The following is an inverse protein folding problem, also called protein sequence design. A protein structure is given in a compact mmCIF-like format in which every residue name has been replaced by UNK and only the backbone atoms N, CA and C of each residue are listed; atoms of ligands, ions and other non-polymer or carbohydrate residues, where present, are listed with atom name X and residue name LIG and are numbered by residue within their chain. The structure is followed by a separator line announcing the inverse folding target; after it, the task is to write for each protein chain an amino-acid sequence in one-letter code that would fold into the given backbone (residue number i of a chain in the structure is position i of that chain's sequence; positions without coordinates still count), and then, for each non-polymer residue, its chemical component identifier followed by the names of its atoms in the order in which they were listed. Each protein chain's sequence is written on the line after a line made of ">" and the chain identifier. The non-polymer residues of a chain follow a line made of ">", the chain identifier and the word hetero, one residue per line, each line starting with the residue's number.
data_IF_563144554972
#
_entry.id   IF_563144554972
#
_cell.length_a   1.000
_cell.length_b   1.000
_cell.length_c   1.000
_cell.angle_alpha   90.00
_cell.angle_beta   90.00
_cell.angle_gamma   90.00
#
_symmetry.space_group_name_H-M   'P 1'
#
loop_
_entity.id
_entity.type
_entity.pdbx_description
1 polymer ?
#
# COMPACT_ATOMS: atom_id res chain seq x y z
N UNK A 1 -28.33 3.17 -8.07
CA UNK A 1 -27.40 2.39 -7.11
C UNK A 1 -25.87 3.15 -7.47
N UNK A 2 -25.73 4.62 -6.10
CA UNK A 2 -25.03 5.38 -6.37
C UNK A 2 -24.65 5.83 -4.97
N UNK A 3 -23.99 5.22 -4.00
CA UNK A 3 -23.99 5.34 -2.08
C UNK A 3 -22.59 5.14 -1.52
N UNK A 4 -21.93 3.71 -2.49
CA UNK A 4 -20.62 3.65 -1.72
C UNK A 4 -19.78 4.41 -1.71
N UNK A 5 -19.19 5.02 -3.00
CA UNK A 5 -18.25 5.87 -3.06
C UNK A 5 -18.16 7.26 -2.54
N UNK A 6 -19.27 7.78 -2.09
CA UNK A 6 -19.73 8.80 -1.05
C UNK A 6 -19.34 8.48 0.19
N UNK A 7 -19.49 7.65 0.85
CA UNK A 7 -19.73 7.08 2.04
C UNK A 7 -18.07 6.88 3.09
N UNK A 8 -17.42 6.31 2.49
CA UNK A 8 -15.48 6.19 2.75
C UNK A 8 -15.31 7.55 2.90
N UNK A 9 -15.58 8.55 2.27
CA UNK A 9 -15.10 10.45 2.26
C UNK A 9 -15.33 10.71 3.50
N UNK A 10 -16.74 10.59 3.80
CA UNK A 10 -17.36 11.12 5.11
C UNK A 10 -16.57 10.68 6.49
N UNK A 11 -16.64 9.44 6.25
CA UNK A 11 -16.19 8.46 7.28
C UNK A 11 -14.05 8.91 7.58
N UNK A 12 -13.74 9.17 6.52
CA UNK A 12 -12.43 10.13 6.82
C UNK A 12 -12.56 11.37 7.29
N UNK A 13 -13.67 11.78 7.41
CA UNK A 13 -13.42 13.07 8.07
C UNK A 13 -13.66 13.58 9.43
N UNK A 14 -14.06 12.76 10.17
CA UNK A 14 -15.07 12.43 11.39
C UNK A 14 -13.54 13.37 12.36
N UNK A 15 -12.24 12.68 12.62
CA UNK A 15 -10.99 13.66 12.63
C UNK A 15 -10.82 15.06 12.66
N UNK A 16 -11.25 15.70 11.28
CA UNK A 16 -11.16 17.12 10.97
C UNK A 16 -12.37 17.63 11.72
N UNK A 17 -13.51 16.90 11.33
CA UNK A 17 -14.44 17.68 12.40
C UNK A 17 -14.36 17.79 13.55
N UNK A 18 -13.79 16.71 14.34
CA UNK A 18 -13.11 17.08 15.68
C UNK A 18 -11.98 17.92 15.91
N UNK A 19 -11.21 18.54 15.36
CA UNK A 19 -10.32 19.43 15.28
C UNK A 19 -10.40 20.81 14.41
N UNK A 20 -12.00 21.00 14.24
CA UNK A 20 -12.08 21.97 13.52
C UNK A 20 -11.59 22.25 12.34
N UNK A 21 -11.65 21.98 11.82
CA UNK A 21 -10.52 21.95 10.55
C UNK A 21 -11.36 22.10 9.07
N UNK A 22 -12.83 21.31 9.04
CA UNK A 22 -13.69 21.67 8.09
C UNK A 22 -14.37 23.03 7.85
N UNK A 23 -14.55 23.39 6.58
CA UNK A 23 -15.43 24.17 6.09
C UNK A 23 -16.93 24.25 6.54
N UNK A 24 -17.47 25.33 6.46
CA UNK A 24 -19.08 25.50 7.13
C UNK A 24 -19.93 24.35 6.33
N UNK A 25 -19.36 24.31 4.68
CA UNK A 25 -19.90 23.74 3.85
C UNK A 25 -19.87 21.83 4.52
N UNK A 26 -18.75 21.96 4.24
CA UNK A 26 -18.18 20.52 5.12
C UNK A 26 -18.53 19.72 6.08
N UNK A 27 -18.54 20.60 7.45
CA UNK A 27 -18.98 20.48 8.68
C UNK A 27 -20.75 20.28 8.38
N UNK A 28 -21.51 20.76 7.64
CA UNK A 28 -22.82 20.58 7.73
C UNK A 28 -23.26 19.32 7.09
N UNK A 29 -22.64 19.22 6.00
CA UNK A 29 -22.55 17.93 5.11
C UNK A 29 -22.02 16.42 6.27
N UNK A 30 -21.06 16.62 7.16
CA UNK A 30 -20.52 15.56 8.26
C UNK A 30 -21.61 15.79 8.91
N UNK A 31 -22.25 16.76 9.50
CA UNK A 31 -23.34 16.95 10.99
C UNK A 31 -24.82 15.64 9.96
N UNK A 32 -25.32 15.86 9.07
CA UNK A 32 -26.18 15.69 8.74
C UNK A 32 -25.92 13.85 7.96
N UNK A 33 -24.74 13.14 7.89
CA UNK A 33 -24.11 11.87 7.87
C UNK A 33 -24.26 11.24 9.20
N UNK A 34 -23.64 12.05 10.56
CA UNK A 34 -23.56 12.18 11.85
C UNK A 34 -24.83 11.69 12.91
N UNK A 35 -25.95 12.51 12.42
CA UNK A 35 -27.50 12.25 12.53
C UNK A 35 -27.75 10.63 11.76
N UNK A 36 -27.37 10.02 11.10
CA UNK A 36 -27.15 8.54 10.52
C UNK A 36 -26.40 7.50 11.04
N UNK A 37 -25.23 7.99 11.86
CA UNK A 37 -24.21 7.05 11.50
C UNK A 37 -24.16 7.07 12.45
N UNK A 38 -24.23 5.89 13.36
CA UNK A 38 -23.79 5.66 14.97
C UNK A 38 -21.69 4.93 15.25
N UNK A 39 -21.61 4.71 13.68
CA UNK A 39 -19.93 4.31 13.86
C UNK A 39 -19.46 6.12 13.80
N UNK A 40 -19.56 7.02 13.30
CA UNK A 40 -19.24 8.11 13.21
C UNK A 40 -19.50 8.82 14.93
N UNK A 41 -20.78 8.78 15.26
CA UNK A 41 -20.81 9.12 16.50
C UNK A 41 -20.11 8.31 18.00
N UNK A 42 -20.04 7.24 17.58
CA UNK A 42 -18.71 6.19 18.82
C UNK A 42 -17.30 6.94 18.64
N UNK A 43 -17.22 6.63 17.40
CA UNK A 43 -15.21 7.56 17.14
C UNK A 43 -15.72 9.37 17.42
N UNK A 44 -16.20 9.64 17.50
CA UNK A 44 -16.07 11.13 17.83
C UNK A 44 -16.41 11.43 19.57
N UNK A 45 -17.47 10.54 19.91
CA UNK A 45 -17.12 10.68 21.51
C UNK A 45 -16.17 9.88 22.32
N UNK A 46 -15.28 8.53 21.48
CA UNK A 46 -14.02 8.37 21.52
C UNK A 46 -12.88 9.74 21.65
N UNK A 47 -13.13 10.49 20.64
CA UNK A 47 -11.92 11.62 20.45
C UNK A 47 -12.04 12.74 21.48
N UNK A 48 -13.74 12.92 21.89
CA UNK A 48 -14.06 14.12 23.11
C UNK A 48 -13.51 13.74 24.51
N UNK A 49 -13.68 12.02 24.56
CA UNK A 49 -12.76 11.31 25.44
C UNK A 49 -11.52 11.53 26.17
N UNK A 50 -10.66 11.90 25.05
CA UNK A 50 -9.32 12.22 24.94
C UNK A 50 -8.76 13.95 25.79
N UNK A 51 -9.95 15.40 25.24
CA UNK A 51 -10.00 16.33 25.18
C UNK A 51 -9.07 16.46 26.70
N UNK A 52 -10.36 16.31 27.67
CA UNK A 52 -10.09 16.33 29.49
C UNK A 52 -8.93 15.84 29.94
N UNK A 53 -8.30 14.85 29.13
CA UNK A 53 -7.33 13.98 29.27
C UNK A 53 -6.07 14.96 29.01
N UNK A 54 -5.74 15.38 27.77
CA UNK A 54 -4.78 16.50 27.24
C UNK A 54 -4.84 17.78 28.03
N UNK A 55 -6.39 18.06 27.94
CA UNK A 55 -6.39 19.27 28.79
C UNK A 55 -5.62 19.17 30.50
N UNK A 56 -5.75 18.31 30.91
CA UNK A 56 -5.31 18.01 32.09
C UNK A 56 -3.79 18.00 32.32
N UNK A 57 -2.98 17.49 31.18
CA UNK A 57 -1.33 17.36 30.74
C UNK A 57 -1.06 19.06 30.79
N UNK A 58 -2.18 19.67 29.85
CA UNK A 58 -1.66 21.24 29.59
C UNK A 58 -1.87 22.43 31.00
N UNK A 59 -2.25 21.58 32.54
CA UNK A 59 -2.80 22.35 33.42
C UNK A 59 -1.69 21.82 34.48
N UNK A 60 -0.69 20.45 34.17
CA UNK A 60 0.70 20.40 34.84
C UNK A 60 1.96 21.49 34.49
N UNK A 61 1.70 21.99 36.01
CA UNK A 61 3.50 22.94 36.04
C UNK A 61 4.73 22.09 35.30
N UNK A 62 4.67 22.56 34.04
CA UNK A 62 6.60 21.93 33.72
C UNK A 62 7.00 21.03 34.77
N UNK A 63 7.16 20.04 34.43
CA UNK A 63 8.10 18.67 35.50
C UNK A 63 9.14 19.47 35.40
N UNK A 64 10.18 19.57 36.37
CA UNK A 64 11.49 19.81 36.83
C UNK A 64 12.28 18.96 36.25
N UNK A 65 12.06 18.34 35.67
CA UNK A 65 12.59 16.92 34.87
C UNK A 65 12.84 16.42 33.25
N UNK A 66 13.62 16.58 32.63
CA UNK A 66 14.31 16.11 31.18
C UNK A 66 13.38 16.97 30.30
N UNK A 67 14.31 18.45 30.17
CA UNK A 67 13.91 19.27 29.15
C UNK A 67 13.51 18.91 27.44
N UNK A 68 14.57 17.39 27.54
CA UNK A 68 15.06 16.84 26.22
C UNK A 68 13.64 16.65 25.26
N UNK A 69 12.52 15.93 26.19
CA UNK A 69 11.08 15.88 25.34
C UNK A 69 10.18 16.37 25.21
N UNK A 70 9.99 17.37 25.76
CA UNK A 70 8.54 18.72 25.88
C UNK A 70 9.66 19.07 24.17
N UNK A 71 10.64 20.05 23.92
CA UNK A 71 11.49 20.67 23.38
C UNK A 71 11.26 19.98 21.93
N UNK A 72 11.51 18.62 21.41
CA UNK A 72 11.04 17.75 20.69
C UNK A 72 10.03 17.39 19.91
N UNK A 73 8.97 17.38 21.36
CA UNK A 73 7.34 17.38 20.80
C UNK A 73 7.06 19.00 20.51
N UNK A 74 7.45 19.92 21.29
CA UNK A 74 6.78 21.52 20.70
C UNK A 74 7.80 22.20 19.77
N UNK A 75 8.57 21.00 19.00
CA UNK A 75 9.63 21.48 18.10
C UNK A 75 8.70 21.48 16.58
N UNK A 76 7.86 23.02 16.98
CA UNK A 76 7.37 23.66 15.55
C UNK A 76 7.96 23.75 14.48
N UNK A 77 7.54 23.54 13.12
CA UNK A 77 8.42 23.11 12.21
C UNK A 77 8.27 24.66 11.93
N UNK A 78 9.53 24.64 11.44
CA UNK A 78 9.92 26.39 11.30
C UNK A 78 8.44 26.76 10.32
N UNK A 79 8.18 27.87 10.25
CA UNK A 79 6.87 28.30 9.33
C UNK A 79 6.79 28.21 8.13
N UNK A 80 7.63 28.59 7.62
CA UNK A 80 8.01 28.06 5.98
C UNK A 80 8.13 26.90 5.53
N UNK A 81 8.36 25.58 6.49
CA UNK A 81 8.18 24.32 6.15
C UNK A 81 6.35 24.42 6.41
N UNK A 82 6.20 24.31 7.27
CA UNK A 82 4.43 24.09 7.78
C UNK A 82 3.73 24.79 6.20
N UNK A 83 4.21 26.28 5.95
CA UNK A 83 3.74 26.96 5.05
C UNK A 83 3.54 25.57 3.62
N UNK A 84 4.74 25.61 3.33
CA UNK A 84 4.86 24.49 2.02
C UNK A 84 3.90 23.11 2.33
N UNK A 85 3.75 22.59 3.70
CA UNK A 85 3.30 21.25 3.65
C UNK A 85 1.61 21.82 3.76
N UNK A 86 1.47 22.83 4.14
CA UNK A 86 -0.29 23.35 3.93
C UNK A 86 -0.41 23.54 2.35
N UNK A 87 0.63 24.17 1.35
CA UNK A 87 0.27 24.59 0.19
C UNK A 87 0.84 23.03 -0.74
N UNK A 88 1.30 22.25 -0.49
CA UNK A 88 1.62 21.50 -1.28
C UNK A 88 -0.08 20.36 -1.10
N UNK A 89 -0.26 20.13 0.32
CA UNK A 89 -1.57 19.54 0.08
C UNK A 89 -2.54 20.60 0.18
N UNK A 90 -2.83 21.35 -0.32
CA UNK A 90 -3.95 22.41 -0.91
C UNK A 90 -3.64 22.27 -2.64
N UNK A 91 -2.49 22.27 -3.18
CA UNK A 91 -2.59 22.10 -4.23
C UNK A 91 -2.90 20.69 -5.15
N UNK A 92 -2.04 19.99 -4.39
CA UNK A 92 -2.90 18.74 -4.36
C UNK A 92 -4.39 18.17 -4.51
N UNK A 93 -4.80 18.87 -3.46
CA UNK A 93 -6.69 18.67 -3.30
C UNK A 93 -7.36 19.67 -4.30
N UNK A 94 -6.61 21.17 -4.55
CA UNK A 94 -6.89 22.24 -5.73
C UNK A 94 -6.90 20.84 -7.30
N UNK A 95 -5.78 20.14 -7.46
CA UNK A 95 -5.62 19.57 -8.90
C UNK A 95 -6.73 17.97 -8.94
N UNK A 96 -6.86 17.88 -7.36
CA UNK A 96 -7.65 16.37 -7.34
C UNK A 96 -8.87 17.21 -7.99
N UNK A 97 -9.59 18.49 -7.55
CA UNK A 97 -11.15 19.37 -7.46
C UNK A 97 -10.99 19.54 -8.78
N UNK A 98 -9.69 19.95 -9.35
CA UNK A 98 -10.03 20.33 -11.01
C UNK A 98 -10.37 19.38 -11.70
N UNK A 99 -9.54 18.26 -11.70
CA UNK A 99 -9.73 16.84 -12.38
C UNK A 99 -11.05 16.59 -12.48
N UNK A 100 -11.83 16.24 -10.66
CA UNK A 100 -12.98 15.80 -10.72
C UNK A 100 -13.84 17.45 -11.34
N UNK A 101 -13.86 18.55 -11.43
CA UNK A 101 -14.93 19.42 -12.33
C UNK A 101 -14.17 18.92 -13.59
N UNK A 102 -13.56 19.05 -14.16
CA UNK A 102 -13.06 18.78 -15.35
C UNK A 102 -13.79 17.22 -16.28
N UNK A 103 -14.15 16.20 -15.44
CA UNK A 103 -15.30 14.95 -15.56
C UNK A 103 -16.46 15.76 -15.54
N UNK A 104 -16.66 16.31 -14.27
CA UNK A 104 -18.47 16.36 -14.47
C UNK A 104 -18.58 17.70 -15.28
N UNK A 105 -18.11 18.04 -15.78
CA UNK A 105 -17.79 19.41 -16.99
C UNK A 105 -18.16 18.04 -18.33
N UNK A 106 -17.51 17.35 -18.54
CA UNK A 106 -17.38 16.43 -19.70
C UNK A 106 -18.90 15.59 -19.42
N UNK A 107 -19.32 15.26 -18.58
CA UNK A 107 -20.41 14.44 -17.83
C UNK A 107 -21.67 15.47 -18.81
N UNK A 108 -21.33 16.89 -18.27
CA UNK A 108 -22.84 17.55 -18.57
C UNK A 108 -22.67 17.97 -19.86
N UNK A 109 -21.65 18.08 -20.58
CA UNK A 109 -21.35 18.33 -22.61
C UNK A 109 -22.31 16.90 -23.01
N UNK A 110 -22.33 15.71 -22.24
CA UNK A 110 -22.85 15.22 -23.07
C UNK A 110 -24.16 14.58 -22.88
N UNK A 111 -24.52 15.46 -21.69
CA UNK A 111 -25.98 15.68 -21.19
C UNK A 111 -27.34 16.74 -22.17
N UNK A 112 -26.29 17.54 -22.75
CA UNK A 112 -26.84 18.64 -23.39
C UNK A 112 -26.75 18.36 -24.71
N UNK A 113 -25.74 17.50 -25.04
CA UNK A 113 -25.17 17.07 -26.64
C UNK A 113 -25.93 15.83 -26.70
N UNK A 114 -27.46 16.05 -26.57
CA UNK A 114 -28.60 14.77 -27.29
C UNK A 114 -27.59 14.33 -29.17
N UNK A 115 -27.61 12.91 -29.07
CA UNK A 115 -27.06 12.21 -30.05
C UNK A 115 -27.00 12.62 -31.39
N UNK A 116 -26.61 13.30 -32.21
CA UNK A 116 -26.29 13.83 -33.47
C UNK A 116 -25.76 12.25 -34.28
N UNK A 117 -26.23 11.53 -35.22
CA UNK A 117 -25.81 10.13 -35.34
C UNK A 117 -24.43 10.52 -36.38
N UNK A 118 -23.58 10.12 -36.49
CA UNK A 118 -22.46 10.28 -37.83
C UNK A 118 -22.25 8.67 -37.78
N UNK A 119 -22.48 8.38 -39.07
CA UNK A 119 -21.73 7.08 -39.66
C UNK A 119 -21.10 6.63 -40.55
N UNK A 120 -19.98 5.97 -40.88
CA UNK A 120 -18.94 5.25 -41.27
C UNK A 120 -17.72 6.40 -40.57
N UNK A 121 -16.10 5.45 -40.87
CA UNK A 121 -15.88 4.29 -41.60
C UNK A 121 -14.55 4.06 -40.95
N UNK A 122 -13.97 2.76 -41.09
CA UNK A 122 -14.01 1.24 -41.50
C UNK A 122 -14.68 0.72 -40.97
N UNK A 123 -15.00 -0.65 -41.28
CA UNK A 123 -14.85 -1.52 -40.44
C UNK A 123 -13.34 -2.19 -40.31
N UNK A 124 -13.81 -3.75 -39.34
CA UNK A 124 -12.36 -4.50 -39.13
C UNK A 124 -12.73 -5.39 -37.77
N UNK A 125 -13.26 -7.19 -38.63
CA UNK A 125 -14.12 -7.73 -37.52
C UNK A 125 -13.17 -7.82 -35.94
N UNK A 126 -14.04 -7.65 -35.29
CA UNK A 126 -13.49 -7.26 -33.70
C UNK A 126 -14.30 -9.22 -33.20
N UNK A 127 -14.02 -10.09 -33.71
CA UNK A 127 -13.62 -10.86 -32.68
C UNK A 127 -12.59 -11.04 -31.36
N UNK A 128 -13.03 -9.55 -30.82
CA UNK A 128 -12.45 -9.92 -29.23
C UNK A 128 -13.08 -10.48 -28.46
N UNK A 129 -12.62 -12.25 -28.62
CA UNK A 129 -12.49 -12.49 -27.80
C UNK A 129 -12.36 -11.88 -26.23
N UNK A 130 -13.10 -12.08 -25.35
CA UNK A 130 -13.08 -11.57 -24.22
C UNK A 130 -12.11 -11.89 -23.38
N UNK A 131 -10.43 -11.26 -23.22
CA UNK A 131 -9.69 -12.06 -22.63
C UNK A 131 -9.96 -12.04 -21.25
N UNK A 132 -10.55 -13.13 -20.58
CA UNK A 132 -10.40 -13.07 -18.87
C UNK A 132 -9.32 -12.01 -18.42
N UNK A 133 -9.70 -11.05 -17.63
CA UNK A 133 -9.16 -10.42 -16.58
C UNK A 133 -8.92 -11.29 -15.32
N UNK A 134 -8.09 -11.82 -15.88
CA UNK A 134 -6.67 -12.71 -14.91
C UNK A 134 -6.68 -11.68 -13.85
N UNK A 135 -6.84 -11.42 -13.02
CA UNK A 135 -6.00 -10.33 -11.65
C UNK A 135 -4.84 -10.77 -11.60
N UNK A 136 -3.97 -10.63 -11.63
CA UNK A 136 -2.56 -10.74 -11.84
C UNK A 136 -1.90 -10.20 -10.77
N UNK A 137 -1.14 -10.73 -9.83
CA UNK A 137 -0.80 -10.03 -8.61
C UNK A 137 0.65 -9.31 -9.10
N UNK A 138 0.77 -8.06 -9.30
CA UNK A 138 1.63 -6.79 -9.34
C UNK A 138 3.20 -7.51 -9.68
N UNK A 139 3.07 -7.79 -8.59
CA UNK A 139 4.74 -8.81 -8.67
C UNK A 139 4.87 -10.09 -9.22
N UNK A 140 3.92 -10.92 -10.17
CA UNK A 140 3.82 -11.68 -11.08
C UNK A 140 4.19 -10.81 -12.28
N UNK A 141 3.03 -9.87 -12.15
CA UNK A 141 3.46 -9.13 -13.89
C UNK A 141 5.13 -8.52 -13.98
N UNK A 142 5.70 -8.21 -12.32
CA UNK A 142 6.68 -7.55 -12.42
C UNK A 142 7.68 -8.16 -12.67
N UNK A 143 7.35 -9.40 -12.32
CA UNK A 143 8.82 -10.76 -12.34
C UNK A 143 8.69 -11.13 -13.66
N UNK A 144 7.42 -11.39 -14.47
CA UNK A 144 7.52 -11.53 -16.16
C UNK A 144 8.48 -10.80 -17.01
N UNK A 145 8.73 -9.86 -16.29
CA UNK A 145 9.12 -9.01 -16.71
C UNK A 145 11.06 -8.31 -16.46
N UNK A 146 11.09 -9.20 -15.43
CA UNK A 146 13.05 -9.11 -15.26
C UNK A 146 13.81 -9.90 -16.22
N UNK A 147 14.72 -9.20 -16.70
CA UNK A 147 15.54 -10.44 -16.99
C UNK A 147 16.41 -11.20 -16.23
N UNK A 148 17.27 -10.02 -15.12
CA UNK A 148 18.08 -10.90 -14.11
C UNK A 148 17.44 -11.29 -13.23
N UNK A 149 17.93 -13.27 -12.85
CA UNK A 149 16.94 -14.05 -12.22
C UNK A 149 17.94 -14.85 -12.11
N UNK A 150 18.32 -15.00 -10.52
CA UNK A 150 18.74 -16.90 -10.03
C UNK A 150 17.59 -17.70 -9.38
N UNK A 151 17.98 -19.09 -9.34
CA UNK A 151 17.18 -19.87 -9.06
C UNK A 151 17.72 -20.88 -8.16
N UNK A 152 17.10 -21.49 -7.06
CA UNK A 152 17.50 -22.27 -6.17
C UNK A 152 16.71 -23.27 -5.88
N UNK A 153 17.38 -24.51 -5.46
CA UNK A 153 16.20 -25.37 -4.72
C UNK A 153 17.23 -26.19 -3.29
N UNK A 154 16.37 -25.73 -2.01
CA UNK A 154 17.52 -26.34 -1.03
C UNK A 154 17.22 -28.45 -1.15
N UNK A 155 18.20 -29.02 -1.15
CA UNK A 155 17.93 -30.33 -0.71
C UNK A 155 17.59 -30.96 -0.06
N UNK A 156 17.26 -30.50 1.27
CA UNK A 156 16.97 -30.72 2.86
C UNK A 156 15.21 -30.35 2.68
N UNK A 157 14.89 -28.79 2.34
CA UNK A 157 13.63 -28.83 2.60
C UNK A 157 12.54 -28.44 1.34
N UNK A 158 13.01 -28.85 0.19
CA UNK A 158 12.76 -29.00 -0.83
C UNK A 158 12.07 -28.20 -2.01
N UNK A 159 12.49 -26.65 -1.28
CA UNK A 159 11.81 -25.28 -1.27
C UNK A 159 12.77 -24.98 -2.57
N UNK A 160 11.48 -24.53 -3.55
CA UNK A 160 12.51 -23.92 -4.88
C UNK A 160 11.80 -22.58 -4.88
N UNK A 161 12.81 -21.96 -5.01
CA UNK A 161 13.01 -19.94 -4.88
C UNK A 161 13.79 -19.49 -6.23
N UNK A 162 13.25 -18.33 -6.91
CA UNK A 162 13.36 -18.01 -8.00
C UNK A 162 13.40 -16.45 -7.81
N UNK A 163 14.76 -15.82 -7.64
CA UNK A 163 14.83 -13.89 -7.68
C UNK A 163 14.75 -13.27 -8.33
N UNK A 164 14.01 -12.60 -9.29
CA UNK A 164 14.41 -11.85 -10.09
C UNK A 164 14.97 -10.12 -9.57
N UNK A 165 15.36 -9.68 -9.86
CA UNK A 165 16.39 -8.23 -9.86
C UNK A 165 15.82 -7.58 -10.56
N UNK A 166 15.82 -5.85 -9.82
CA UNK A 166 16.07 -4.57 -10.89
C UNK A 166 16.75 -3.71 -10.67
N UNK A 167 17.63 -3.23 -10.67
CA UNK A 167 18.51 -1.83 -10.05
C UNK A 167 17.57 -0.73 -10.47
N UNK A 168 17.65 -0.26 -9.02
CA UNK A 168 16.94 1.37 -9.24
C UNK A 168 17.59 1.66 -8.27
N UNK A 169 17.69 3.47 -8.57
CA UNK A 169 17.75 4.54 -8.41
C UNK A 169 18.25 4.52 -6.70
N UNK A 170 17.70 3.80 -5.85
CA UNK A 170 17.23 3.75 -4.26
C UNK A 170 17.72 2.58 -4.30
N UNK A 171 18.26 1.70 -4.55
CA UNK A 171 19.00 -0.26 -4.34
C UNK A 171 18.12 -0.85 -5.22
N UNK A 172 18.17 -2.01 -4.97
CA UNK A 172 17.32 -3.35 -5.78
C UNK A 172 16.05 -3.10 -5.52
N UNK A 173 14.97 -3.64 -6.45
CA UNK A 173 13.67 -4.14 -6.52
C UNK A 173 14.55 -5.73 -6.35
N UNK A 174 13.43 -6.43 -5.41
CA UNK A 174 13.41 -7.83 -5.94
C UNK A 174 12.09 -8.50 -5.74
N UNK A 175 11.92 -9.38 -7.00
CA UNK A 175 10.64 -10.16 -6.66
C UNK A 175 10.86 -11.72 -6.37
N UNK A 176 10.32 -12.52 -5.97
CA UNK A 176 10.56 -13.87 -5.19
C UNK A 176 9.18 -14.53 -5.89
N UNK A 177 10.06 -15.44 -6.99
CA UNK A 177 9.03 -16.65 -6.96
C UNK A 177 9.21 -18.09 -5.57
N UNK A 178 7.90 -18.95 -5.06
CA UNK A 178 8.55 -19.70 -4.32
C UNK A 178 7.49 -20.95 -4.43
N UNK A 179 7.77 -21.65 -4.43
CA UNK A 179 7.59 -23.02 -4.73
C UNK A 179 7.78 -24.17 -3.49
N UNK A 180 6.90 -25.09 -3.71
CA UNK A 180 7.06 -26.08 -2.22
C UNK A 180 7.26 -25.47 -1.12
N UNK A 181 6.39 -24.79 -0.54
CA UNK A 181 6.40 -24.43 1.06
C UNK A 181 5.41 -24.65 1.72
N UNK A 182 5.43 -25.60 2.73
CA UNK A 182 3.96 -26.05 3.23
C UNK A 182 4.25 -24.94 4.60
N UNK A 183 2.79 -24.52 5.23
CA UNK A 183 2.37 -23.91 6.50
C UNK A 183 1.70 -24.36 7.55
N UNK A 184 1.40 -23.89 8.67
CA UNK A 184 1.45 -22.47 8.68
C UNK A 184 2.92 -22.18 9.21
N UNK A 185 3.39 -20.89 8.18
CA UNK A 185 4.77 -20.42 8.46
C UNK A 185 4.75 -18.81 8.85
N UNK A 186 5.80 -18.02 9.33
CA UNK A 186 5.59 -16.54 8.74
C UNK A 186 7.38 -16.08 8.21
N UNK A 187 7.48 -15.89 7.07
CA UNK A 187 8.95 -15.79 6.23
C UNK A 187 9.24 -15.01 6.01
N UNK A 188 10.60 -14.53 5.46
CA UNK A 188 11.32 -13.26 4.88
C UNK A 188 11.86 -13.64 3.72
N UNK A 189 12.29 -12.64 2.94
CA UNK A 189 13.31 -12.38 1.78
C UNK A 189 14.16 -11.52 2.27
N UNK A 190 15.72 -12.23 2.45
CA UNK A 190 16.61 -11.26 2.74
C UNK A 190 17.88 -11.33 1.90
N UNK A 191 18.18 -9.91 1.38
CA UNK A 191 19.45 -9.85 0.66
C UNK A 191 20.73 -10.23 1.78
N UNK A 192 22.03 -10.71 1.28
CA UNK A 192 23.26 -10.94 2.07
C UNK A 192 24.06 -10.19 1.43
N UNK A 193 24.61 -9.63 1.85
CA UNK A 193 25.70 -8.70 1.56
C UNK A 193 26.85 -8.89 0.83
N UNK A 194 27.86 -8.87 -0.27
CA UNK A 194 29.32 -9.17 -0.32
C UNK A 194 30.19 -9.45 1.20
N UNK A 195 30.03 -8.38 1.81
CA UNK A 195 30.56 -7.64 2.82
C UNK A 195 30.41 -8.54 4.14
N UNK A 196 28.92 -9.64 4.54
CA UNK A 196 28.08 -9.50 5.19
C UNK A 196 26.84 -9.00 6.19
N UNK A 197 26.58 -7.58 5.18
CA UNK A 197 25.32 -6.99 5.58
C UNK A 197 24.24 -7.72 5.17
N UNK A 198 22.88 -7.47 6.14
CA UNK A 198 21.67 -8.11 5.45
C UNK A 198 20.65 -7.27 5.77
N UNK A 199 19.68 -7.57 4.48
CA UNK A 199 18.58 -6.00 4.55
C UNK A 199 17.31 -7.35 4.11
N UNK A 200 16.08 -7.22 4.85
CA UNK A 200 15.04 -7.43 4.57
C UNK A 200 14.26 -7.15 3.68
N UNK A 201 14.35 -7.70 2.51
CA UNK A 201 13.53 -7.24 1.25
C UNK A 201 12.11 -6.68 1.59
N UNK A 202 11.05 -8.07 1.93
CA UNK A 202 9.89 -8.21 2.03
C UNK A 202 9.87 -9.14 3.09
N UNK A 203 8.63 -9.37 3.76
CA UNK A 203 7.66 -10.71 4.95
C UNK A 203 6.57 -11.06 4.54
N UNK A 204 6.34 -12.13 4.57
CA UNK A 204 4.71 -12.67 4.32
C UNK A 204 4.73 -13.90 5.07
N UNK A 205 3.17 -14.06 5.62
CA UNK A 205 2.71 -15.94 6.08
C UNK A 205 2.49 -16.58 4.73
N UNK A 206 3.31 -17.88 5.02
CA UNK A 206 2.28 -19.14 4.24
C UNK A 206 1.29 -19.82 4.91
N UNK A 207 0.38 -19.79 4.63
CA UNK A 207 -0.86 -20.42 5.20
C UNK A 207 -0.97 -21.96 4.97
N UNK A 208 -1.83 -22.65 5.99
CA UNK A 208 -1.75 -23.86 6.09
C UNK A 208 -1.83 -24.87 4.65
N UNK A 209 -2.22 -24.34 3.64
CA UNK A 209 -2.37 -25.00 2.69
C UNK A 209 -1.23 -24.48 1.67
N UNK A 210 -0.12 -23.94 2.11
CA UNK A 210 1.57 -23.72 1.25
C UNK A 210 0.67 -23.01 -0.17
N UNK A 211 2.23 -23.12 -0.90
CA UNK A 211 2.37 -22.17 -2.02
C UNK A 211 2.90 -23.51 -3.18
N UNK A 212 2.73 -23.55 -4.51
CA UNK A 212 3.58 -24.09 -5.40
C UNK A 212 3.73 -25.80 -4.78
N UNK A 213 2.83 -26.40 -4.79
CA UNK A 213 2.43 -27.41 -3.51
C UNK A 213 2.70 -28.61 -5.02
N UNK A 214 3.34 -29.29 -5.53
CA UNK A 214 2.30 -30.09 -6.73
C UNK A 214 1.56 -31.39 -6.58
N UNK A 215 0.61 -31.33 -7.28
CA UNK A 215 -0.63 -32.20 -6.89
C UNK A 215 -1.42 -32.03 -6.05
N UNK A 216 -1.11 -30.55 -5.13
CA UNK A 216 -2.40 -30.42 -3.94
C UNK A 216 -3.44 -30.07 -4.66
N UNK A 217 -4.55 -30.12 -4.26
CA UNK A 217 -6.06 -30.74 -4.13
C UNK A 217 -6.56 -29.29 -4.47
N UNK A 218 -6.50 -27.65 -4.10
CA UNK A 218 -6.74 -26.81 -4.35
C UNK A 218 -5.59 -25.89 -5.50
N UNK A 219 -6.15 -25.13 -5.71
CA UNK A 219 -5.76 -24.19 -7.08
C UNK A 219 -4.61 -23.61 -6.50
N UNK A 220 -5.28 -22.76 -5.19
CA UNK A 220 -4.21 -21.45 -4.74
C UNK A 220 -3.36 -22.48 -3.73
N UNK A 221 -3.19 -23.73 -3.44
CA UNK A 221 -1.73 -24.14 -2.97
C UNK A 221 -1.09 -24.96 -4.28
N UNK A 222 -1.41 -25.32 -5.49
CA UNK A 222 -0.79 -25.30 -6.65
C UNK A 222 0.08 -24.09 -7.27
N UNK A 223 -0.68 -23.08 -7.13
CA UNK A 223 -0.20 -22.17 -7.59
C UNK A 223 1.09 -21.38 -6.54
N UNK A 224 2.78 -20.89 -7.41
CA UNK A 224 3.44 -20.34 -6.88
C UNK A 224 3.34 -19.33 -5.60
N UNK A 225 3.93 -18.70 -4.94
CA UNK A 225 3.71 -17.27 -4.47
C UNK A 225 4.50 -16.28 -5.36
N UNK A 226 4.08 -15.01 -5.64
CA UNK A 226 4.91 -14.28 -5.86
C UNK A 226 4.81 -13.07 -4.87
N UNK A 227 5.97 -12.31 -4.33
CA UNK A 227 5.78 -11.62 -3.39
C UNK A 227 7.09 -10.17 -3.75
N UNK A 228 7.08 -9.43 -3.47
CA UNK A 228 8.18 -8.16 -3.63
C UNK A 228 8.14 -7.21 -2.76
N UNK A 229 9.73 -6.63 -2.55
CA UNK A 229 10.23 -6.21 -1.71
C UNK A 229 11.69 -5.03 -2.57
N UNK A 230 12.15 -4.01 -1.28
CA UNK A 230 13.27 -3.07 -1.90
C UNK A 230 14.01 -3.49 -0.68
N UNK A 231 15.91 -3.64 -1.03
CA UNK A 231 16.65 -2.96 -0.67
C UNK A 231 17.48 -2.16 -0.73
N UNK A 232 18.09 -1.46 0.00
CA UNK A 232 19.01 -0.15 -0.09
C UNK A 232 20.22 -0.65 -1.25
N UNK A 233 20.52 -1.93 -1.02
CA UNK A 233 21.93 -2.92 -1.40
C UNK A 233 21.52 -2.57 -2.81
N UNK A 234 23.00 -1.77 -3.47
CA UNK A 234 22.99 -2.24 -5.11
C UNK A 234 22.81 -3.69 -5.49
N UNK A 235 22.55 -4.20 -6.84
CA UNK A 235 22.74 -5.58 -7.47
C UNK A 235 23.86 -6.28 -7.33
N UNK A 236 24.92 -5.56 -7.68
CA UNK A 236 26.25 -5.79 -8.04
C UNK A 236 26.88 -6.09 -6.48
N UNK A 237 26.70 -5.53 -5.38
CA UNK A 237 27.24 -5.89 -3.59
C UNK A 237 26.18 -6.94 -3.17
N UNK A 238 25.27 -7.74 -3.58
CA UNK A 238 24.57 -8.59 -2.96
C UNK A 238 25.42 -9.68 -3.68
N UNK A 239 25.37 -10.48 -2.58
CA UNK A 239 25.86 -11.97 -2.67
C UNK A 239 24.89 -13.40 -2.87
N UNK A 240 23.95 -13.40 -1.86
CA UNK A 240 22.67 -14.29 -2.18
C UNK A 240 21.84 -14.02 -1.54
N UNK A 241 20.55 -14.45 -1.78
CA UNK A 241 19.38 -14.16 -1.03
C UNK A 241 19.06 -15.33 -0.01
N UNK A 242 18.89 -15.31 1.31
CA UNK A 242 18.19 -16.29 1.82
C UNK A 242 16.12 -16.16 2.03
N UNK A 243 15.85 -17.16 1.95
CA UNK A 243 14.63 -17.10 2.37
C UNK A 243 14.42 -17.79 3.96
N UNK A 244 13.71 -17.22 4.92
CA UNK A 244 13.82 -17.48 6.13
C UNK A 244 12.67 -17.45 6.93
N UNK A 245 12.59 -18.58 7.50
CA UNK A 245 11.29 -18.64 8.18
C UNK A 245 11.66 -17.42 9.43
N UNK A 246 10.45 -17.12 10.34
CA UNK A 246 11.07 -15.70 11.92
C UNK A 246 11.57 -16.97 12.61
N UNK A 247 11.54 -18.17 13.09
CA UNK A 247 11.96 -18.87 13.43
C UNK A 247 13.78 -18.90 13.27
N UNK A 248 13.88 -18.66 12.13
CA UNK A 248 15.32 -18.89 12.32
C UNK A 248 15.68 -19.93 11.30
N UNK A 249 14.64 -20.43 10.95
CA UNK A 249 15.18 -21.92 9.59
C UNK A 249 15.05 -21.01 8.69
N UNK A 250 16.43 -21.41 7.95
CA UNK A 250 16.36 -21.04 6.35
C UNK A 250 15.98 -22.19 5.52
N UNK A 251 15.32 -21.72 4.95
CA UNK A 251 13.90 -22.35 3.39
C UNK A 251 14.90 -22.74 2.06
N UNK A 252 15.46 -21.44 1.95
CA UNK A 252 16.40 -21.80 0.79
C UNK A 252 17.46 -20.56 0.50
N UNK A 253 18.36 -20.73 -0.05
CA UNK A 253 19.41 -19.70 -0.25
C UNK A 253 19.62 -19.72 -1.89
N UNK A 254 19.77 -18.69 -2.64
CA UNK A 254 19.74 -18.25 -3.76
C UNK A 254 21.04 -17.59 -4.42
N UNK A 255 21.79 -17.75 -4.59
CA UNK A 255 23.83 -17.24 -5.12
C UNK A 255 22.75 -16.13 -6.32
N UNK A 256 23.38 -15.23 -6.57
CA UNK A 256 23.26 -14.63 -7.71
C UNK A 256 24.72 -13.64 -8.34
#
# INVERSE_FOLDING_TARGET
>A
MQSSQGQGDLHETVGAYALGILDDVEATAFEAHLATCEWCAQQLDELAGMEPMLAALADLPAAQGTPAIGDSLAARPSPRLADRLVDEVAERRAKKRRRGFYLVAAAAALIIGGPVTAIGVTGGDTNQSAQPLQSASPAKDAFTHMRDKAEATDPKTEVSATVGMEGKAWGTHAVLELKNVTGPEKCSLIAVGKNGDRETATTWAVPKWGYGIKNAATEQARNPLYVHGGVAMDPTDIDHFEVMTFDGKKLVEVDV
#
